data_IF_641152597069
#
_entry.id   IF_641152597069
#
_cell.length_a   1.000
_cell.length_b   1.000
_cell.length_c   1.000
_cell.angle_alpha   90.00
_cell.angle_beta   90.00
_cell.angle_gamma   90.00
#
_symmetry.space_group_name_H-M   'P 1'
#
loop_
_entity.id
_entity.type
_entity.pdbx_description
1 polymer ?
#
# COMPACT_ATOMS: atom_id res chain seq x y z
N UNK A 1 -7.90 -4.59 13.02
CA UNK A 1 -6.62 -3.97 13.58
C UNK A 1 -7.08 -2.02 14.69
N UNK A 2 -6.40 -2.15 15.45
CA UNK A 2 -6.62 -0.49 16.25
C UNK A 2 -6.01 -0.09 15.14
N UNK A 3 -6.04 1.25 14.82
CA UNK A 3 -5.41 2.60 14.64
C UNK A 3 -5.92 3.79 15.01
N UNK A 4 -5.26 5.11 15.08
CA UNK A 4 -5.72 6.21 15.44
C UNK A 4 -7.23 6.67 15.66
N UNK A 5 -7.90 6.13 14.91
CA UNK A 5 -9.59 6.14 14.40
C UNK A 5 -10.48 5.15 15.12
N UNK A 6 -10.20 4.65 16.02
CA UNK A 6 -11.17 3.46 16.91
C UNK A 6 -10.68 1.74 16.29
N UNK A 7 -11.23 0.88 17.21
CA UNK A 7 -11.57 -0.46 16.81
C UNK A 7 -12.40 -0.65 15.37
N UNK A 8 -11.86 -1.50 14.73
CA UNK A 8 -12.65 -2.16 13.28
C UNK A 8 -12.93 -3.74 14.00
N UNK A 9 -13.55 -3.86 14.93
CA UNK A 9 -14.47 -5.09 14.84
C UNK A 9 -15.18 -6.02 13.74
N UNK A 10 -14.51 -6.42 12.52
CA UNK A 10 -15.01 -6.55 11.62
C UNK A 10 -16.60 -7.61 11.12
N UNK A 11 -17.18 -7.68 12.79
CA UNK A 11 -18.38 -8.23 12.73
C UNK A 11 -19.49 -7.51 12.49
N UNK A 12 -19.96 -6.12 12.24
CA UNK A 12 -20.75 -5.41 12.09
C UNK A 12 -21.01 -4.60 11.01
N UNK A 13 -20.05 -4.88 9.95
CA UNK A 13 -20.02 -4.37 8.65
C UNK A 13 -20.87 -5.04 7.52
N UNK A 14 -22.23 -4.61 7.45
CA UNK A 14 -22.89 -4.96 6.36
C UNK A 14 -22.68 -4.26 4.39
N UNK A 15 -21.08 -4.42 4.27
CA UNK A 15 -20.54 -3.76 3.55
C UNK A 15 -19.08 -4.33 3.04
N UNK A 16 -19.33 -5.21 2.29
CA UNK A 16 -17.68 -6.08 1.79
C UNK A 16 -17.13 -5.46 1.52
N UNK A 17 -17.17 -3.57 0.77
CA UNK A 17 -15.99 -3.03 0.03
C UNK A 17 -15.84 -1.71 1.50
N UNK A 18 -16.01 -2.31 2.79
CA UNK A 18 -15.60 -1.30 3.30
C UNK A 18 -14.18 -1.73 4.69
N UNK A 19 -13.95 -2.54 4.36
CA UNK A 19 -13.04 -3.48 4.44
C UNK A 19 -11.85 -3.09 4.55
N UNK A 20 -10.46 -2.68 5.34
CA UNK A 20 -9.22 -2.39 5.16
C UNK A 20 -8.32 -3.40 3.81
N UNK A 21 -8.41 -2.49 2.73
CA UNK A 21 -7.25 -3.77 1.67
C UNK A 21 -5.59 -3.55 2.23
N UNK A 22 -5.32 -4.59 1.91
CA UNK A 22 -3.66 -4.37 1.78
C UNK A 22 -3.03 -4.66 0.52
N UNK A 23 -2.57 -3.53 -0.01
CA UNK A 23 -1.35 -3.78 -1.18
C UNK A 23 -0.04 -4.38 -0.93
N UNK A 24 0.37 -5.18 -1.09
CA UNK A 24 1.77 -4.84 -1.65
C UNK A 24 2.56 -5.36 -2.53
N UNK A 25 3.68 -4.71 -2.78
CA UNK A 25 4.16 -4.44 -4.22
C UNK A 25 5.89 -4.58 -3.77
N UNK A 26 6.76 -5.03 -4.67
CA UNK A 26 7.92 -4.75 -5.11
C UNK A 26 8.40 -3.84 -6.25
N UNK A 27 8.96 -2.98 -5.89
CA UNK A 27 8.66 -1.74 -7.31
C UNK A 27 10.34 -1.71 -7.03
N UNK A 28 11.49 -1.32 -8.02
CA UNK A 28 12.64 -0.85 -8.61
C UNK A 28 12.70 0.25 -7.33
N UNK A 29 14.07 0.76 -6.81
CA UNK A 29 14.31 1.81 -6.25
C UNK A 29 14.15 3.27 -6.75
N UNK A 30 14.13 3.03 -7.93
CA UNK A 30 14.15 4.42 -8.97
C UNK A 30 12.41 4.67 -9.08
N UNK A 31 11.70 4.40 -8.94
CA UNK A 31 10.34 4.16 -9.13
C UNK A 31 9.34 4.22 -7.77
N UNK A 32 10.07 4.35 -6.51
CA UNK A 32 9.46 4.59 -4.84
C UNK A 32 9.25 6.26 -4.82
N UNK A 33 10.06 6.78 -4.96
CA UNK A 33 9.60 8.75 -5.27
C UNK A 33 8.66 9.21 -6.02
N UNK A 34 8.68 8.40 -7.33
CA UNK A 34 7.45 8.64 -8.05
C UNK A 34 5.84 7.87 -7.30
N UNK A 35 6.43 7.04 -6.67
CA UNK A 35 4.64 5.81 -6.14
C UNK A 35 4.21 6.90 -4.80
N UNK A 36 5.45 7.33 -4.06
CA UNK A 36 5.46 8.28 -3.05
C UNK A 36 4.36 9.28 -3.41
N UNK A 37 5.10 10.17 -4.53
CA UNK A 37 4.35 11.56 -4.92
C UNK A 37 3.20 11.44 -5.01
N UNK A 38 3.09 10.24 -6.00
CA UNK A 38 1.07 9.91 -6.58
C UNK A 38 0.79 10.04 -5.22
N UNK A 39 0.72 9.16 -3.94
CA UNK A 39 -0.20 8.21 -3.08
C UNK A 39 -0.29 9.98 -2.17
N UNK A 40 1.05 10.61 -1.68
CA UNK A 40 0.92 11.10 -0.53
C UNK A 40 -0.37 12.25 -0.75
N UNK A 41 -1.01 12.86 -1.81
CA UNK A 41 -2.13 13.75 -1.72
C UNK A 41 -3.51 12.98 -1.43
N UNK A 42 -3.61 11.54 -2.02
CA UNK A 42 -4.46 10.89 -1.70
C UNK A 42 -4.88 10.30 -0.07
N UNK A 43 -3.46 10.26 0.24
CA UNK A 43 -3.40 9.24 1.93
C UNK A 43 -3.81 10.76 2.75
N UNK A 44 -3.58 12.25 2.13
CA UNK A 44 -3.65 13.51 2.92
C UNK A 44 -5.42 13.62 2.99
N UNK A 45 -5.80 13.06 2.15
CA UNK A 45 -7.15 13.31 2.25
C UNK A 45 -8.06 11.81 2.83
N UNK A 46 -7.74 11.10 2.41
CA UNK A 46 -8.74 9.72 2.61
C UNK A 46 -7.41 8.77 3.75
N UNK A 47 -8.14 8.32 4.83
CA UNK A 47 -7.99 7.40 5.84
C UNK A 47 -7.16 6.28 5.24
N UNK A 48 -5.23 5.40 5.50
CA UNK A 48 -4.71 5.30 5.09
C UNK A 48 -3.29 5.16 5.60
N UNK A 49 -2.34 4.13 5.46
CA UNK A 49 -0.96 3.97 5.42
C UNK A 49 -0.16 3.67 4.49
N UNK A 50 0.99 4.02 4.47
CA UNK A 50 1.96 3.75 3.42
C UNK A 50 3.42 3.73 3.94
N UNK A 51 3.91 2.27 3.94
CA UNK A 51 5.20 1.83 4.53
C UNK A 51 6.15 0.99 3.26
N UNK A 52 7.53 1.83 3.60
CA UNK A 52 8.38 1.10 2.30
C UNK A 52 9.49 0.71 3.00
N UNK A 53 9.94 -0.66 2.82
CA UNK A 53 10.85 -1.11 3.46
C UNK A 53 12.00 -1.72 2.45
N UNK A 54 13.28 -2.09 2.71
CA UNK A 54 14.27 -2.73 1.79
C UNK A 54 13.73 -4.62 1.64
N UNK A 55 14.03 -4.86 0.19
CA UNK A 55 13.24 -6.25 0.67
C UNK A 55 14.80 -7.28 -0.41
N UNK A 56 14.80 -8.24 -0.42
CA UNK A 56 15.97 -9.24 -1.16
C UNK A 56 14.67 -10.20 -2.08
N UNK A 57 15.12 -10.23 -3.28
CA UNK A 57 13.92 -11.12 -4.01
C UNK A 57 14.95 -11.73 -4.99
N UNK A 58 14.56 -13.24 -5.41
CA UNK A 58 15.84 -14.22 -6.05
C UNK A 58 15.21 -13.79 -7.33
N UNK A 59 14.49 -13.16 -7.92
CA UNK A 59 13.82 -12.79 -9.50
C UNK A 59 13.94 -11.39 -9.55
N UNK A 60 15.06 -10.72 -9.28
CA UNK A 60 15.57 -9.19 -9.31
C UNK A 60 14.60 -8.37 -10.77
N UNK A 61 15.23 -9.47 -11.89
CA UNK A 61 14.86 -9.01 -13.17
C UNK A 61 12.70 -9.16 -13.75
N UNK A 62 12.29 -10.20 -12.85
CA UNK A 62 10.53 -9.71 -12.69
C UNK A 62 10.00 -8.51 -12.39
N UNK A 63 10.93 -7.95 -11.54
CA UNK A 63 10.32 -6.40 -10.63
C UNK A 63 10.85 -5.19 -11.37
N UNK A 64 12.15 -5.47 -12.39
CA UNK A 64 12.97 -4.30 -12.74
C UNK A 64 12.13 -4.27 -13.97
N UNK A 65 11.48 -5.31 -14.77
CA UNK A 65 10.57 -4.90 -16.20
C UNK A 65 9.57 -4.95 -15.68
N UNK A 66 8.86 -3.65 -15.93
CA UNK A 66 7.77 -3.19 -16.71
C UNK A 66 7.79 -3.07 -18.19
N UNK A 67 7.57 -3.79 -19.08
CA UNK A 67 7.52 -3.42 -20.11
C UNK A 67 7.13 -2.22 -20.57
N UNK A 68 7.66 -1.18 -21.11
CA UNK A 68 7.04 -0.07 -22.17
C UNK A 68 5.92 -0.71 -22.96
#
# INVERSE_FOLDING_TARGET
GKGHSGFHEGHLMFNDESSLQMVLTVVPEDKVEPILSGLKPFLERHSGSLFVSDVCVLRKGHFESAES
#
